data_IF_121113189590
#
_entry.id   IF_121113189590
#
_cell.length_a   1.000
_cell.length_b   1.000
_cell.length_c   1.000
_cell.angle_alpha   90.00
_cell.angle_beta   90.00
_cell.angle_gamma   90.00
#
_symmetry.space_group_name_H-M   'P 1'
#
loop_
_entity.id
_entity.type
_entity.pdbx_description
1 polymer ?
#
# COMPACT_ATOMS: atom_id res chain seq x y z
N UNK A 1 2.31 3.62 -7.04
CA UNK A 1 3.57 3.86 -7.55
C UNK A 1 4.50 4.85 -7.23
N UNK A 2 4.10 6.31 -7.13
CA UNK A 2 5.02 6.89 -6.92
C UNK A 2 5.67 6.84 -5.64
N UNK A 3 5.17 6.46 -4.88
CA UNK A 3 5.65 6.29 -3.37
C UNK A 3 6.67 4.95 -3.16
N UNK A 4 5.79 3.78 -3.59
CA UNK A 4 7.00 2.40 -3.70
C UNK A 4 7.66 2.63 -4.16
N UNK A 5 7.37 2.83 -5.92
CA UNK A 5 8.25 2.26 -7.50
C UNK A 5 8.57 3.40 -8.25
N UNK A 6 8.98 4.55 -8.08
CA UNK A 6 8.30 6.00 -8.86
C UNK A 6 8.75 5.35 -10.39
N UNK A 7 9.86 4.44 -10.77
CA UNK A 7 10.67 3.80 -12.37
C UNK A 7 9.34 2.87 -12.79
N UNK A 8 8.13 2.38 -11.59
CA UNK A 8 7.78 1.14 -12.31
C UNK A 8 7.75 0.34 -13.94
N UNK A 9 6.98 1.72 -14.32
CA UNK A 9 7.09 2.00 -15.90
C UNK A 9 7.86 1.39 -16.44
N UNK A 10 9.82 1.40 -16.07
CA UNK A 10 10.51 1.91 -17.13
C UNK A 10 11.72 0.57 -16.58
N UNK A 11 11.45 0.15 -15.29
CA UNK A 11 12.22 -1.03 -15.28
C UNK A 11 11.95 -2.16 -15.67
N UNK A 12 12.13 -3.40 -15.46
CA UNK A 12 12.11 -5.23 -16.03
C UNK A 12 11.92 -5.91 -14.54
N UNK A 13 11.85 -5.47 -13.40
CA UNK A 13 11.62 -5.91 -12.06
C UNK A 13 12.54 -5.50 -11.42
N UNK A 14 13.59 -5.54 -11.75
CA UNK A 14 14.61 -4.58 -10.58
C UNK A 14 15.12 -2.86 -10.87
N UNK A 15 14.99 -2.22 -10.39
CA UNK A 15 15.14 -0.88 -10.57
C UNK A 15 16.27 -0.49 -9.35
N UNK A 16 17.72 -0.33 -10.25
CA UNK A 16 18.82 -0.32 -9.92
C UNK A 16 19.62 1.01 -9.29
N UNK A 17 18.62 2.18 -10.47
CA UNK A 17 19.01 3.11 -9.82
C UNK A 17 18.31 3.55 -8.92
N UNK A 18 16.69 2.93 -8.34
CA UNK A 18 16.32 3.20 -7.19
C UNK A 18 17.13 2.36 -5.54
N UNK A 19 17.16 1.27 -6.23
CA UNK A 19 18.46 0.80 -5.11
C UNK A 19 19.59 1.93 -5.04
N UNK A 20 20.13 2.24 -5.96
CA UNK A 20 21.63 2.99 -5.56
C UNK A 20 21.33 4.38 -4.83
N UNK A 21 19.78 5.15 -5.21
CA UNK A 21 18.90 6.27 -4.85
C UNK A 21 19.03 6.49 -2.99
N UNK A 22 18.28 4.81 -2.94
CA UNK A 22 17.75 4.41 -1.43
C UNK A 22 18.75 4.13 -0.32
N UNK A 23 19.63 3.56 -1.13
CA UNK A 23 21.61 3.32 -0.59
C UNK A 23 22.03 4.57 0.04
N UNK A 24 22.12 5.32 -1.13
CA UNK A 24 22.51 6.93 -0.68
C UNK A 24 21.63 7.78 0.16
N UNK A 25 20.72 7.55 0.25
CA UNK A 25 19.46 8.31 1.30
C UNK A 25 20.02 7.93 2.37
N UNK A 26 19.64 6.42 2.46
CA UNK A 26 20.06 5.41 3.83
C UNK A 26 21.29 5.94 4.74
N UNK A 27 22.47 5.91 3.71
CA UNK A 27 23.36 6.27 4.53
C UNK A 27 23.34 7.82 4.72
N UNK A 28 23.03 8.84 4.43
CA UNK A 28 22.98 10.13 4.81
C UNK A 28 22.17 10.29 5.70
N UNK A 29 21.10 9.46 5.74
CA UNK A 29 20.29 9.67 7.34
C UNK A 29 20.42 8.83 8.21
N UNK A 30 21.43 7.75 8.37
CA UNK A 30 22.25 7.30 9.33
C UNK A 30 20.72 6.14 9.73
N UNK A 31 19.76 6.05 8.62
CA UNK A 31 18.40 4.86 9.07
C UNK A 31 17.87 4.74 8.11
N UNK A 32 17.32 3.40 7.91
CA UNK A 32 16.37 2.81 6.44
C UNK A 32 15.42 4.16 6.23
N UNK A 33 15.30 5.20 5.77
CA UNK A 33 14.38 6.21 4.99
C UNK A 33 13.34 5.60 3.95
N UNK A 34 14.45 4.98 2.75
CA UNK A 34 13.79 5.31 1.72
C UNK A 34 14.12 2.93 1.48
N UNK A 35 13.20 2.25 0.97
CA UNK A 35 12.88 1.04 0.30
C UNK A 35 13.83 1.18 -1.33
N UNK A 36 14.25 0.06 -1.71
CA UNK A 36 14.50 0.37 -2.73
C UNK A 36 14.25 -1.11 -3.64
N UNK A 37 13.04 -1.81 -2.89
CA UNK A 37 12.22 -2.57 -3.36
C UNK A 37 11.53 -2.48 -4.40
N UNK A 38 11.05 -3.08 -5.80
CA UNK A 38 10.45 -2.74 -6.85
C UNK A 38 9.06 -2.93 -6.42
N UNK A 39 7.41 -2.78 -6.84
CA UNK A 39 6.09 -3.41 -6.52
C UNK A 39 6.50 -4.84 -7.00
N UNK A 40 7.34 -5.26 -8.58
CA UNK A 40 7.08 -6.73 -8.31
C UNK A 40 7.92 -7.40 -8.02
N UNK A 41 9.23 -7.15 -7.32
CA UNK A 41 9.63 -7.69 -6.03
C UNK A 41 8.57 -7.57 -4.74
N UNK A 42 8.29 -6.89 -4.36
CA UNK A 42 7.03 -6.85 -3.12
C UNK A 42 6.19 -8.02 -3.90
N UNK A 43 5.24 -8.19 -4.85
CA UNK A 43 4.58 -8.94 -5.19
C UNK A 43 5.01 -10.46 -5.00
N UNK A 44 6.04 -10.59 -6.07
CA UNK A 44 6.52 -12.09 -5.88
C UNK A 44 6.96 -12.53 -3.97
N UNK A 45 7.26 -11.54 -3.04
CA UNK A 45 7.57 -11.79 -1.86
C UNK A 45 6.16 -12.18 -1.41
N UNK A 46 5.39 -11.82 -1.95
CA UNK A 46 3.96 -11.85 -1.08
C UNK A 46 3.49 -13.36 -1.61
N UNK A 47 3.15 -13.29 -3.18
CA UNK A 47 2.60 -14.95 -4.06
C UNK A 47 3.76 -16.22 -3.02
N UNK A 48 5.00 -15.91 -3.43
CA UNK A 48 5.68 -16.76 -3.38
C UNK A 48 7.35 -17.29 -2.35
N UNK A 49 6.76 -16.57 -1.26
CA UNK A 49 7.95 -16.61 -0.34
C UNK A 49 7.16 -16.54 0.89
N UNK A 50 8.82 -16.91 1.68
CA UNK A 50 7.94 -17.15 3.05
C UNK A 50 8.51 -15.82 3.98
N UNK A 51 7.69 -15.46 5.45
CA UNK A 51 8.10 -14.26 6.19
C UNK A 51 9.84 -13.92 6.44
N UNK A 52 10.33 -15.59 6.15
CA UNK A 52 11.60 -14.71 6.76
C UNK A 52 12.60 -13.80 5.99
N UNK A 53 13.23 -13.09 6.95
CA UNK A 53 14.21 -12.00 6.13
C UNK A 53 15.43 -13.01 6.37
N UNK A 54 16.01 -12.92 4.85
CA UNK A 54 17.62 -13.78 4.59
C UNK A 54 18.03 -13.05 3.29
N UNK A 55 18.89 -12.72 2.45
CA UNK A 55 19.54 -12.68 1.36
C UNK A 55 19.36 -13.67 1.08
N UNK A 56 19.17 -14.73 1.20
CA UNK A 56 18.97 -15.74 -0.07
C UNK A 56 17.64 -15.76 -0.66
N UNK A 57 16.43 -15.00 0.13
CA UNK A 57 14.88 -14.49 -0.15
C UNK A 57 15.22 -13.13 -1.13
N UNK A 58 15.91 -12.57 -0.69
CA UNK A 58 16.35 -11.56 -1.23
C UNK A 58 16.75 -11.99 -2.86
N UNK A 59 17.76 -12.68 -3.28
CA UNK A 59 18.02 -12.93 -4.66
C UNK A 59 16.75 -13.51 -5.19
N UNK A 60 16.26 -14.85 -4.17
CA UNK A 60 14.70 -15.28 -5.21
C UNK A 60 13.82 -14.29 -5.20
N UNK A 61 13.64 -13.28 -4.36
CA UNK A 61 12.26 -12.25 -4.75
C UNK A 61 12.86 -11.39 -5.85
N UNK A 62 14.39 -11.26 -6.12
CA UNK A 62 15.14 -10.72 -7.25
C UNK A 62 14.99 -11.62 -8.66
N UNK A 63 14.95 -12.87 -8.62
CA UNK A 63 14.49 -13.69 -9.59
C UNK A 63 13.21 -13.96 -10.00
N UNK A 64 12.52 -14.13 -9.40
CA UNK A 64 11.17 -14.31 -9.43
C UNK A 64 10.53 -12.68 -10.02
N UNK A 65 10.75 -11.67 -9.56
CA UNK A 65 10.56 -10.39 -10.49
C UNK A 65 10.64 -10.29 -11.35
N UNK A 66 11.92 -10.77 -11.79
CA UNK A 66 12.38 -10.89 -13.67
C UNK A 66 11.33 -12.12 -14.26
N UNK A 67 11.34 -13.09 -13.66
CA UNK A 67 10.25 -13.92 -14.46
C UNK A 67 9.05 -13.46 -14.65
N UNK A 68 8.20 -12.66 -13.69
CA UNK A 68 6.96 -11.93 -13.73
C UNK A 68 7.36 -11.28 -14.66
N UNK A 69 7.58 -10.28 -14.82
CA UNK A 69 7.96 -9.12 -15.91
C UNK A 69 8.36 -9.82 -17.34
N UNK A 70 8.53 -11.20 -17.39
CA UNK A 70 8.92 -11.61 -18.89
C UNK A 70 7.94 -12.26 -19.34
N UNK A 71 6.47 -12.04 -18.42
CA UNK A 71 5.43 -13.01 -18.11
C UNK A 71 4.09 -12.28 -18.57
N UNK A 72 4.11 -11.04 -17.77
CA UNK A 72 3.01 -9.77 -17.41
C UNK A 72 3.58 -8.85 -17.93
N UNK A 73 2.40 -7.98 -18.27
CA UNK A 73 2.89 -6.48 -18.71
C UNK A 73 2.42 -5.98 -17.09
N UNK A 74 3.06 -4.53 -17.43
CA UNK A 74 3.17 -3.59 -16.26
C UNK A 74 1.54 -3.51 -15.60
N UNK A 75 0.48 -3.51 -16.74
CA UNK A 75 -0.85 -3.00 -16.48
C UNK A 75 -0.93 -4.17 -15.56
N UNK A 76 -0.94 -5.40 -15.63
CA UNK A 76 -1.04 -6.72 -15.06
C UNK A 76 -0.61 -6.89 -13.95
N UNK A 77 0.78 -7.13 -13.73
CA UNK A 77 1.39 -6.86 -12.29
C UNK A 77 0.61 -5.86 -11.33
N UNK A 78 0.35 -4.40 -12.25
CA UNK A 78 0.30 -3.60 -10.95
C UNK A 78 -1.52 -4.26 -10.56
N UNK A 79 -2.22 -4.32 -11.61
CA UNK A 79 -3.54 -5.31 -11.24
C UNK A 79 -3.16 -6.32 -9.85
N UNK A 80 -2.53 -7.11 -10.05
CA UNK A 80 -2.45 -8.39 -9.92
C UNK A 80 -2.04 -7.41 -8.19
N UNK A 81 -0.95 -6.97 -7.96
CA UNK A 81 -0.53 -6.16 -6.75
C UNK A 81 -1.31 -5.21 -5.84
N UNK A 82 -2.29 -4.90 -6.32
CA UNK A 82 -3.20 -4.17 -6.17
C UNK A 82 -4.77 -4.77 -5.54
N UNK A 83 -5.20 -6.03 -6.21
CA UNK A 83 -5.61 -7.00 -5.45
C UNK A 83 -5.30 -7.80 -4.41
N UNK A 84 -3.74 -8.02 -4.63
CA UNK A 84 -3.53 -8.68 -3.09
C UNK A 84 -2.53 -8.52 -2.31
N UNK A 85 -2.42 -6.86 -2.62
CA UNK A 85 -1.74 -6.38 -1.35
C UNK A 85 -2.11 -6.32 0.36
N UNK A 86 -1.72 -6.90 1.26
CA UNK A 86 -2.03 -6.85 2.74
C UNK A 86 -2.06 -5.08 2.79
N UNK A 87 -3.21 -4.58 3.64
CA UNK A 87 -3.63 -2.84 3.84
C UNK A 87 -4.29 -2.86 5.15
N UNK A 88 -3.98 -4.13 6.08
CA UNK A 88 -4.13 -3.98 7.33
C UNK A 88 -5.76 -4.31 8.01
N UNK A 89 -5.77 -4.43 9.40
CA UNK A 89 -6.97 -4.97 9.41
C UNK A 89 -7.86 -5.86 8.79
N UNK A 90 -7.28 -7.34 8.27
CA UNK A 90 -7.83 -8.38 7.65
C UNK A 90 -8.16 -8.03 6.16
N UNK A 91 -7.47 -6.87 5.63
CA UNK A 91 -8.12 -6.75 4.38
C UNK A 91 -7.10 -6.68 3.41
N UNK A 92 -7.33 -7.31 2.53
CA UNK A 92 -6.31 -7.82 0.90
C UNK A 92 -6.80 -7.07 -0.14
N UNK A 93 -6.05 -6.35 -0.71
CA UNK A 93 -6.40 -5.64 -1.86
C UNK A 93 -6.71 -4.22 -1.88
N UNK A 94 -6.68 -3.27 -2.57
CA UNK A 94 -6.89 -2.02 -2.41
C UNK A 94 -8.78 -1.51 -2.44
N UNK A 95 -9.41 -2.53 -2.90
CA UNK A 95 -10.99 -2.55 -3.38
C UNK A 95 -11.81 -2.97 -1.59
N UNK A 96 -11.20 -3.98 -1.40
CA UNK A 96 -11.71 -4.39 -0.03
C UNK A 96 -11.38 -3.14 0.96
N UNK A 97 -9.92 -2.56 0.58
CA UNK A 97 -9.57 -1.73 2.15
C UNK A 97 -10.38 -0.50 1.60
N UNK A 98 -10.93 -0.11 0.68
CA UNK A 98 -11.53 0.89 0.49
C UNK A 98 -12.65 1.02 1.16
N UNK A 99 -13.72 0.17 0.77
CA UNK A 99 -14.64 -0.29 1.26
C UNK A 99 -14.85 -0.65 2.87
N UNK A 100 -14.03 -1.47 3.44
CA UNK A 100 -13.36 -1.04 5.06
C UNK A 100 -13.44 0.02 5.16
N UNK A 101 -12.08 0.84 4.98
CA UNK A 101 -11.92 2.22 5.55
C UNK A 101 -12.97 3.65 5.63
N UNK A 102 -14.11 3.65 4.33
CA UNK A 102 -14.17 4.71 3.26
C UNK A 102 -15.89 4.28 3.00
N UNK A 103 -16.05 2.95 3.26
CA UNK A 103 -17.31 2.90 2.71
C UNK A 103 -18.05 3.22 0.43
N UNK A 104 -16.79 3.17 0.38
CA UNK A 104 -16.66 4.09 -0.85
C UNK A 104 -15.95 2.92 -1.95
N UNK A 105 -16.15 2.45 -3.22
CA UNK A 105 -15.61 1.91 -4.11
C UNK A 105 -14.33 2.81 -4.48
N UNK A 106 -13.61 2.51 -4.98
CA UNK A 106 -12.10 2.91 -5.58
C UNK A 106 -12.07 3.77 -6.58
N UNK A 107 -13.60 3.78 -7.32
CA UNK A 107 -13.36 5.11 -8.03
C UNK A 107 -13.70 6.14 -7.62
N UNK A 108 -14.47 6.32 -6.76
CA UNK A 108 -15.22 7.47 -5.66
C UNK A 108 -14.23 7.64 -5.01
N UNK A 109 -12.96 6.89 -4.22
CA UNK A 109 -11.98 8.26 -3.70
C UNK A 109 -11.47 8.96 -3.88
N UNK A 110 -11.71 10.06 -2.62
CA UNK A 110 -10.93 11.27 -3.20
C UNK A 110 -9.15 10.91 -3.28
N UNK A 111 -8.66 12.14 -3.58
CA UNK A 111 -7.39 11.90 -3.44
C UNK A 111 -6.80 12.02 -1.61
N UNK A 112 -7.15 12.61 -0.65
CA UNK A 112 -6.68 12.16 0.55
C UNK A 112 -6.85 10.72 0.75
N UNK A 113 -8.13 9.97 0.80
CA UNK A 113 -8.29 8.61 0.52
C UNK A 113 -7.82 7.88 0.09
N UNK A 114 -7.47 7.73 -1.49
CA UNK A 114 -6.45 7.06 -2.18
C UNK A 114 -5.34 7.20 -1.71
N UNK A 115 -4.50 8.44 -0.77
CA UNK A 115 -3.50 8.54 -0.56
C UNK A 115 -2.80 7.90 0.69
N UNK A 116 -3.92 7.93 1.63
CA UNK A 116 -3.92 6.63 2.81
C UNK A 116 -3.64 5.62 2.50
N UNK A 117 -4.57 4.65 1.55
CA UNK A 117 -4.63 3.21 1.05
C UNK A 117 -2.94 3.38 0.50
N UNK A 118 -3.05 4.05 -0.10
CA UNK A 118 -1.25 4.03 -1.09
C UNK A 118 -0.20 4.13 0.21
N UNK A 119 -0.93 4.73 1.27
CA UNK A 119 0.28 5.06 2.29
C UNK A 119 0.73 3.69 3.22
N UNK A 120 -0.33 2.63 3.24
CA UNK A 120 -0.69 1.37 3.88
C UNK A 120 0.59 0.24 3.33
N UNK A 121 0.75 0.00 2.13
CA UNK A 121 1.81 -1.07 2.03
C UNK A 121 2.95 -1.25 2.50
N UNK A 122 3.57 0.26 3.06
CA UNK A 122 4.53 0.37 3.85
C UNK A 122 4.97 -0.54 4.95
N UNK A 123 3.88 -0.08 5.79
CA UNK A 123 3.61 -0.91 7.06
C UNK A 123 2.13 -0.28 7.49
N UNK A 124 1.38 -1.50 7.40
CA UNK A 124 -0.10 -1.69 7.49
C UNK A 124 -0.28 -1.78 8.84
N UNK A 125 0.19 -1.75 9.61
CA UNK A 125 0.44 -1.51 11.30
C UNK A 125 0.39 -0.34 11.95
N UNK A 126 1.82 -0.23 11.44
CA UNK A 126 2.38 1.87 11.82
C UNK A 126 1.12 2.65 10.98
N UNK A 127 1.03 2.56 10.23
CA UNK A 127 0.24 3.48 9.07
C UNK A 127 -1.20 3.45 9.43
N UNK A 128 -2.06 2.27 10.57
CA UNK A 128 -3.10 2.19 10.69
C UNK A 128 -4.22 3.48 10.86
N UNK A 129 -5.09 4.11 10.38
CA UNK A 129 -5.26 4.97 10.53
C UNK A 129 -6.37 4.70 12.06
N UNK A 130 -6.63 3.43 12.20
CA UNK A 130 -7.33 3.25 13.40
C UNK A 130 -6.34 3.20 14.41
N UNK A 131 -5.86 2.54 14.67
CA UNK A 131 -4.56 3.00 15.70
C UNK A 131 -3.53 3.95 15.84
N UNK A 132 -3.13 4.33 14.59
CA UNK A 132 -2.11 5.19 14.27
C UNK A 132 -2.28 6.59 13.95
N UNK A 133 -3.35 6.96 14.22
CA UNK A 133 -4.58 8.01 12.92
C UNK A 133 -3.03 9.05 12.59
N UNK A 134 -2.50 9.97 13.88
CA UNK A 134 -1.27 10.98 13.33
C UNK A 134 -0.34 10.27 12.49
N UNK A 135 0.45 9.32 12.62
CA UNK A 135 1.05 8.51 12.37
C UNK A 135 0.75 8.18 10.34
N UNK A 136 -0.62 7.95 10.57
CA UNK A 136 -1.46 7.31 9.06
C UNK A 136 -1.63 8.85 8.49
N UNK A 137 -1.70 10.30 8.97
CA UNK A 137 -1.92 11.24 8.65
C UNK A 137 -0.64 12.09 8.28
N UNK A 138 0.37 11.74 8.62
CA UNK A 138 2.09 12.57 8.28
C UNK A 138 2.09 11.45 7.09
N UNK A 139 2.24 10.13 7.14
CA UNK A 139 2.34 9.17 6.02
C UNK A 139 1.27 9.57 4.50
N UNK A 140 0.24 9.63 4.87
CA UNK A 140 -0.50 9.98 3.48
C UNK A 140 -0.20 11.10 3.21
N UNK A 141 0.21 12.34 3.91
CA UNK A 141 0.66 13.91 3.74
C UNK A 141 1.82 13.56 2.94
N UNK A 142 2.96 12.54 2.88
CA UNK A 142 3.83 12.35 1.96
C UNK A 142 3.49 11.60 0.67
N UNK A 143 2.55 10.82 0.94
CA UNK A 143 2.41 10.35 -0.28
C UNK A 143 1.63 11.63 -1.40
N UNK A 144 0.64 12.79 -0.90
CA UNK A 144 0.00 13.42 -1.29
C UNK A 144 1.42 14.38 -1.76
N UNK A 145 2.08 14.42 -0.97
CA UNK A 145 3.85 15.56 -1.53
C UNK A 145 4.32 14.76 -2.98
N UNK A 146 4.51 13.57 -2.88
CA UNK A 146 4.98 12.73 -4.04
C UNK A 146 3.97 12.83 -5.03
N UNK A 147 3.12 12.82 -4.97
CA UNK A 147 2.06 13.19 -6.30
C UNK A 147 2.22 13.95 -6.96
N UNK A 148 2.10 15.27 -6.01
CA UNK A 148 2.65 16.65 -6.30
C UNK A 148 3.83 16.52 -7.34
N UNK A 149 5.15 16.34 -6.69
CA UNK A 149 6.31 16.55 -6.93
C UNK A 149 6.43 15.53 -8.70
N UNK A 150 5.84 14.37 -8.70
CA UNK A 150 5.57 13.40 -9.63
C UNK A 150 4.17 14.27 -10.80
N UNK A 151 3.77 15.09 -10.25
CA UNK A 151 3.11 16.08 -11.37
C UNK A 151 1.49 15.40 -11.70
N UNK A 152 0.91 14.76 -11.02
CA UNK A 152 0.12 13.56 -11.06
C UNK A 152 -1.15 14.36 -10.12
N UNK A 153 -0.64 15.40 -9.19
CA UNK A 153 -1.93 16.17 -9.32
C UNK A 153 -1.43 17.88 -8.88
N UNK A 154 -1.76 18.53 -8.77
CA UNK A 154 -1.62 20.07 -8.90
C UNK A 154 -1.32 20.27 -7.04
N UNK A 155 -0.32 21.31 -7.35
CA UNK A 155 -0.14 22.06 -5.98
C UNK A 155 -1.43 22.22 -5.17
N UNK A 156 -2.42 22.89 -5.74
CA UNK A 156 -3.69 23.34 -4.95
C UNK A 156 -4.41 21.80 -4.92
N UNK A 157 -4.67 21.10 -5.22
CA UNK A 157 -4.98 19.89 -4.71
C UNK A 157 -4.37 18.95 -3.83
N UNK A 158 -3.35 19.07 -3.89
CA UNK A 158 -2.59 19.12 -2.93
C UNK A 158 -2.75 19.16 -1.18
N UNK A 159 -2.34 20.59 -1.40
CA UNK A 159 -2.95 21.39 -0.36
C UNK A 159 -4.19 21.10 0.40
N UNK A 160 -5.28 21.11 -0.68
CA UNK A 160 -6.61 20.86 -0.25
C UNK A 160 -7.06 19.67 0.16
N UNK A 161 -5.91 18.67 -0.36
CA UNK A 161 -5.95 16.93 0.14
C UNK A 161 -5.65 16.92 1.48
N UNK A 162 -4.51 17.44 1.74
CA UNK A 162 -3.37 17.73 3.14
C UNK A 162 -4.54 18.12 4.27
N UNK A 163 -5.25 19.35 4.22
CA UNK A 163 -6.35 19.94 4.48
C UNK A 163 -6.96 19.50 5.43
N UNK A 164 -7.34 17.76 4.32
CA UNK A 164 -8.88 17.03 5.17
C UNK A 164 -8.44 16.39 6.12
N UNK A 165 -9.43 16.05 7.26
CA UNK A 165 -8.98 15.38 8.51
C UNK A 165 -9.22 13.86 7.81
N UNK A 166 -8.67 12.79 8.76
CA UNK A 166 -8.97 11.44 7.90
C UNK A 166 -10.13 11.15 8.57
N UNK A 167 -11.13 10.84 7.61
CA UNK A 167 -12.75 10.18 7.89
C UNK A 167 -13.08 9.19 7.75
N UNK A 168 -13.17 7.98 8.47
CA UNK A 168 -13.17 6.74 8.26
C UNK A 168 -14.28 6.13 8.15
N UNK A 169 -15.33 5.69 7.55
CA UNK A 169 -16.53 5.12 7.75
C UNK A 169 -16.56 4.60 9.50
N UNK A 170 -18.16 4.69 9.82
CA UNK A 170 -18.74 3.96 11.04
C UNK A 170 -18.19 2.54 10.87
N UNK A 171 -17.53 2.01 11.78
CA UNK A 171 -17.42 0.48 12.62
C UNK A 171 -18.83 -0.55 12.09
N UNK A 172 -19.18 -1.06 11.09
CA UNK A 172 -20.22 -1.51 10.88
C UNK A 172 -20.19 -2.69 12.28
N UNK A 173 -21.17 -2.91 12.71
CA UNK A 173 -21.08 -4.06 14.34
C UNK A 173 -20.98 -5.31 13.28
N UNK A 174 -20.32 -6.40 14.32
CA UNK A 174 -20.64 -7.51 14.10
C UNK A 174 -21.79 -8.19 13.64
N UNK A 175 -23.06 -7.93 14.65
CA UNK A 175 -24.35 -7.91 14.28
C UNK A 175 -24.89 -7.24 13.08
N UNK A 176 -24.60 -6.64 12.55
CA UNK A 176 -25.24 -6.10 11.34
C UNK A 176 -24.64 -6.38 10.27
N UNK A 177 -23.24 -7.19 10.15
CA UNK A 177 -22.51 -8.38 9.03
C UNK A 177 -23.38 -9.82 8.86
N UNK A 178 -23.63 -10.15 10.56
CA UNK A 178 -23.98 -11.49 9.87
C UNK A 178 -25.64 -11.59 10.84
N UNK A 179 -26.41 -11.07 10.74
CA UNK A 179 -27.35 -10.85 12.25
C UNK A 179 -28.01 -12.53 12.29
N UNK A 180 -28.25 -13.58 11.55
CA UNK A 180 -28.64 -14.68 11.59
C UNK A 180 -27.46 -15.45 12.66
N UNK A 181 -26.52 -15.28 12.22
CA UNK A 181 -25.17 -15.94 12.91
C UNK A 181 -25.05 -15.73 14.51
N UNK A 182 -25.02 -14.17 14.62
CA UNK A 182 -24.91 -13.89 16.19
C UNK A 182 -26.44 -13.94 16.91
N UNK A 183 -27.27 -14.36 15.70
CA UNK A 183 -29.14 -14.67 16.65
C UNK A 183 -28.90 -16.34 17.16
N UNK A 184 -28.50 -16.70 16.38
CA UNK A 184 -28.01 -18.67 16.58
C UNK A 184 -27.48 -18.82 17.44
N UNK A 185 -26.16 -17.84 17.58
CA UNK A 185 -25.05 -18.24 18.29
C UNK A 185 -25.59 -18.08 19.82
N UNK A 186 -26.63 -16.86 20.42
CA UNK A 186 -27.33 -16.27 21.19
C UNK A 186 -28.29 -17.42 21.98
N UNK A 187 -28.73 -18.25 20.84
CA UNK A 187 -29.87 -19.64 21.27
C UNK A 187 -29.02 -20.56 21.77
N UNK A 188 -27.47 -20.94 21.75
CA UNK A 188 -26.79 -22.06 22.39
C UNK A 188 -25.65 -21.15 23.11
N UNK A 189 -25.80 -20.23 23.79
CA UNK A 189 -25.45 -19.79 24.66
C UNK A 189 -25.75 -19.15 26.39
#
# INVERSE_FOLDING_TARGET
VSVEDQNFYEHWGIDLSGIARAGVKNLMAGRVVEGGSTLTQQLSKNLFLTPERSLRRKVQEAMLAIQIERNYTKQQILTMYVNLHFLGSGQYGFAAASEFYFNKQMKDLTIEEAALLAALPRSPLNYSPILHPDRSKLRRNYVIDRMVAEKKITVTEGEEAKARPISLAPKQRPDELAPYFVEELRQYL
#
